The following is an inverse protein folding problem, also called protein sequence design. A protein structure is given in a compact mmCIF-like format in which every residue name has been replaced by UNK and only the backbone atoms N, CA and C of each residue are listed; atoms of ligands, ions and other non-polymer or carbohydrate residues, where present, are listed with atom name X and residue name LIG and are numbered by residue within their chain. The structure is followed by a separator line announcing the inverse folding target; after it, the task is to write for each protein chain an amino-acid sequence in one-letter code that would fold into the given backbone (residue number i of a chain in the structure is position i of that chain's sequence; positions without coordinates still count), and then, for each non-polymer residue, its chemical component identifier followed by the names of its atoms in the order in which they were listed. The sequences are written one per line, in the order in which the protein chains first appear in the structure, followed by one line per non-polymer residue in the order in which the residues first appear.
data_IF_239667682938
#
_entry.id   IF_239667682938
#
_cell.length_a   1.000
_cell.length_b   1.000
_cell.length_c   1.000
_cell.angle_alpha   90.00
_cell.angle_beta   90.00
_cell.angle_gamma   90.00
#
_symmetry.space_group_name_H-M   'P 1'
#
loop_
_entity.id
_entity.type
_entity.pdbx_description
1 polymer ?
#
# COMPACT_ATOMS: atom_id res chain seq x y z
N UNK A 1 20.89 4.84 -5.17
CA UNK A 1 22.16 4.13 -3.72
C UNK A 1 21.87 2.52 -3.81
N UNK A 2 23.11 2.04 -3.62
CA UNK A 2 23.64 0.55 -4.01
C UNK A 2 22.60 -0.20 -2.98
N UNK A 3 21.88 -1.44 -3.15
CA UNK A 3 21.15 -1.70 -1.95
C UNK A 3 22.12 -2.31 -0.72
N UNK A 4 22.30 -1.98 0.53
CA UNK A 4 23.38 -2.10 1.24
C UNK A 4 23.12 -3.28 1.41
N UNK A 5 24.09 -4.39 1.79
CA UNK A 5 23.78 -6.02 1.97
C UNK A 5 23.75 -5.82 3.90
N UNK A 6 22.70 -5.77 4.21
CA UNK A 6 22.26 -6.37 5.69
C UNK A 6 22.90 -5.73 6.63
N UNK A 7 23.25 -4.27 6.60
CA UNK A 7 23.95 -3.75 7.80
C UNK A 7 24.24 -3.89 9.31
N UNK A 8 24.16 -3.29 9.79
CA UNK A 8 24.20 -3.89 11.62
C UNK A 8 23.37 -2.35 11.58
N UNK A 9 22.78 -1.24 10.89
CA UNK A 9 22.07 -0.27 10.73
C UNK A 9 20.78 -1.03 10.09
N UNK A 10 20.42 -1.64 8.89
CA UNK A 10 19.36 -2.51 9.09
C UNK A 10 19.45 -3.40 9.80
N UNK A 11 19.89 -3.97 10.73
CA UNK A 11 19.36 -4.79 11.44
C UNK A 11 18.80 -4.40 13.03
N UNK A 12 19.55 -3.41 13.49
CA UNK A 12 19.12 -2.28 14.01
C UNK A 12 17.62 -1.50 13.92
N UNK A 13 17.27 -1.00 12.64
CA UNK A 13 15.69 -0.60 12.34
C UNK A 13 14.93 -1.57 12.32
N UNK A 14 15.24 -2.82 11.63
CA UNK A 14 14.42 -3.90 11.31
C UNK A 14 13.83 -4.19 12.75
N UNK A 15 14.79 -4.82 14.12
CA UNK A 15 14.70 -4.69 15.27
C UNK A 15 13.92 -3.57 16.04
N UNK A 16 13.91 -2.66 15.34
CA UNK A 16 13.53 -0.74 16.17
C UNK A 16 12.09 -1.37 15.43
N UNK A 17 11.63 -1.55 14.18
CA UNK A 17 10.51 -1.95 13.75
C UNK A 17 9.72 -3.08 14.06
N UNK A 18 10.26 -3.91 14.11
CA UNK A 18 9.24 -4.81 14.58
C UNK A 18 8.82 -4.83 15.97
N UNK A 19 9.44 -4.49 16.93
CA UNK A 19 9.00 -3.96 18.36
C UNK A 19 8.32 -3.01 18.64
N UNK A 20 8.38 -2.02 17.59
CA UNK A 20 8.23 -0.42 17.69
C UNK A 20 6.52 -0.72 16.72
N UNK A 21 6.67 -1.17 15.71
CA UNK A 21 5.71 -1.20 14.59
C UNK A 21 4.79 -2.48 14.61
N UNK A 22 5.70 -3.44 14.67
CA UNK A 22 4.87 -4.94 14.65
C UNK A 22 4.68 -5.82 15.61
N UNK A 23 4.85 -5.33 17.10
CA UNK A 23 4.62 -6.32 18.27
C UNK A 23 3.53 -6.05 18.13
N UNK A 24 2.99 -7.70 19.14
CA UNK A 24 1.99 -8.18 19.56
C UNK A 24 1.18 -6.23 20.51
N UNK A 25 2.10 -6.28 21.15
CA UNK A 25 1.51 -4.89 22.02
C UNK A 25 1.71 -4.02 21.55
N UNK A 26 2.30 -3.49 20.42
CA UNK A 26 2.04 -1.95 19.67
C UNK A 26 0.68 -2.18 18.54
N UNK A 27 0.96 -2.90 18.10
CA UNK A 27 -0.65 -3.85 17.37
C UNK A 27 -1.42 -3.62 17.91
N UNK A 28 -2.02 -4.17 19.33
CA UNK A 28 -2.58 -4.09 20.75
C UNK A 28 -2.89 -2.61 21.05
N UNK A 29 -1.63 -1.74 21.43
CA UNK A 29 -1.96 -0.68 22.07
C UNK A 29 -2.30 0.55 21.04
N UNK A 30 -1.66 0.48 19.90
CA UNK A 30 -2.59 1.09 18.83
C UNK A 30 -3.66 0.76 18.70
N UNK A 31 -4.47 1.30 19.74
CA UNK A 31 -5.64 0.87 20.77
C UNK A 31 -6.87 0.91 19.85
N UNK A 32 -6.96 0.55 18.43
CA UNK A 32 -7.74 0.43 17.65
C UNK A 32 -7.20 -1.58 17.44
N UNK A 33 -6.18 -1.74 17.16
CA UNK A 33 -5.99 -3.13 16.43
C UNK A 33 -6.33 -4.31 17.75
N UNK A 34 -6.63 -4.39 18.40
CA UNK A 34 -7.81 -5.37 19.27
C UNK A 34 -9.08 -5.26 19.00
N UNK A 35 -9.71 -6.43 18.49
CA UNK A 35 -11.05 -6.85 18.20
C UNK A 35 -11.49 -5.66 17.05
N UNK A 36 -11.65 -4.10 17.23
CA UNK A 36 -12.29 -3.24 16.86
C UNK A 36 -11.68 -3.01 15.22
N UNK A 37 -10.26 -3.00 14.89
CA UNK A 37 -9.43 -2.83 14.12
C UNK A 37 -9.30 -4.25 12.84
N UNK A 38 -9.58 -5.30 13.43
CA UNK A 38 -10.00 -6.45 12.83
C UNK A 38 -11.11 -5.85 11.83
N UNK A 39 -12.50 -5.61 12.01
CA UNK A 39 -13.07 -4.75 11.89
C UNK A 39 -12.99 -3.60 11.15
N UNK A 40 -12.20 -2.79 11.56
CA UNK A 40 -11.91 -1.29 11.02
C UNK A 40 -10.93 -1.77 9.85
N UNK A 41 -10.23 -2.45 9.65
CA UNK A 41 -9.47 -3.20 8.49
C UNK A 41 -10.44 -3.30 7.52
N UNK A 42 -11.56 -3.95 7.85
CA UNK A 42 -12.34 -4.61 6.71
C UNK A 42 -13.33 -3.01 6.19
N UNK A 43 -13.54 -1.98 7.29
CA UNK A 43 -13.92 -0.45 6.88
C UNK A 43 -13.24 -0.07 5.94
N UNK A 44 -11.93 0.14 6.43
CA UNK A 44 -11.19 0.70 5.56
C UNK A 44 -10.85 0.00 3.98
N UNK A 45 -10.53 -1.33 4.15
CA UNK A 45 -10.57 -1.69 2.79
C UNK A 45 -11.72 -1.51 2.20
N UNK A 46 -13.00 -1.83 2.94
CA UNK A 46 -14.47 -1.82 2.08
C UNK A 46 -14.12 0.05 1.57
N UNK A 47 -13.73 0.96 2.34
CA UNK A 47 -13.38 2.54 2.46
C UNK A 47 -13.02 2.72 0.84
N UNK A 48 -11.76 1.78 0.49
CA UNK A 48 -10.67 2.04 -0.64
C UNK A 48 -11.36 1.54 -1.76
N UNK A 49 -11.75 0.32 -1.06
CA UNK A 49 -12.72 -0.61 -2.62
C UNK A 49 -13.85 0.38 -3.67
N UNK A 50 -14.62 0.79 -2.01
CA UNK A 50 -15.73 2.08 -2.39
C UNK A 50 -15.46 2.91 -3.43
N UNK A 51 -14.08 3.63 -3.34
CA UNK A 51 -13.58 4.94 -3.29
C UNK A 51 -12.77 4.16 -5.03
N UNK A 52 -12.28 3.44 -5.48
CA UNK A 52 -12.30 2.33 -6.53
C UNK A 52 -12.83 2.38 -7.63
N UNK A 53 -14.43 1.51 -6.36
CA UNK A 53 -15.52 1.25 -7.78
C UNK A 53 -15.91 2.70 -8.23
N UNK A 54 -16.52 4.09 -7.62
CA UNK A 54 -16.82 4.97 -7.35
C UNK A 54 -15.42 5.71 -9.11
N UNK A 55 -14.48 5.65 -8.78
CA UNK A 55 -13.36 6.46 -9.82
C UNK A 55 -13.41 5.43 -10.79
N UNK A 56 -14.02 4.08 -10.98
CA UNK A 56 -14.11 3.80 -12.31
C UNK A 56 -15.23 3.91 -13.01
N UNK A 57 -16.65 3.69 -11.84
CA UNK A 57 -17.81 4.79 -12.83
C UNK A 57 -18.05 5.71 -13.17
N UNK A 58 -16.97 6.69 -12.48
CA UNK A 58 -16.99 8.22 -12.86
C UNK A 58 -16.36 8.43 -14.23
N UNK A 59 -15.23 7.23 -14.37
CA UNK A 59 -14.52 7.56 -15.95
C UNK A 59 -15.09 6.60 -16.96
N UNK A 60 -16.08 5.89 -16.64
CA UNK A 60 -17.22 5.25 -17.60
C UNK A 60 -18.63 6.23 -18.16
N UNK A 61 -19.29 6.61 -16.95
CA UNK A 61 -19.75 7.77 -17.42
C UNK A 61 -19.61 8.89 -17.88
N UNK A 62 -18.30 9.46 -18.00
CA UNK A 62 -18.05 10.55 -18.75
C UNK A 62 -17.47 10.00 -20.20
N UNK A 63 -17.65 8.82 -20.40
CA UNK A 63 -17.25 8.52 -21.75
C UNK A 63 -18.78 7.85 -22.30
N UNK A 64 -19.37 8.69 -23.46
CA UNK A 64 -20.53 8.80 -23.95
C UNK A 64 -21.24 6.76 -24.40
N UNK A 65 -19.76 6.09 -24.81
CA UNK A 65 -19.84 4.81 -25.09
C UNK A 65 -20.59 3.99 -24.27
N UNK A 66 -20.61 4.12 -22.86
CA UNK A 66 -21.11 3.15 -21.94
C UNK A 66 -19.66 1.93 -21.37
N UNK A 67 -18.35 2.09 -22.09
CA UNK A 67 -17.62 1.52 -21.99
C UNK A 67 -16.12 2.26 -21.62
N UNK A 68 -15.33 2.27 -20.92
CA UNK A 68 -14.23 2.62 -20.52
C UNK A 68 -13.21 2.25 -20.56
N UNK A 69 -12.02 1.89 -21.10
CA UNK A 69 -10.43 1.22 -20.90
C UNK A 69 -10.33 2.09 -19.74
N UNK A 70 -9.41 1.56 -18.85
CA UNK A 70 -9.31 1.71 -17.70
C UNK A 70 -7.72 0.36 -16.91
N UNK A 71 -6.50 0.96 -16.79
CA UNK A 71 -5.11 0.34 -16.37
C UNK A 71 -5.50 -0.42 -15.14
N UNK A 72 -5.91 -1.55 -14.60
CA UNK A 72 -6.40 -2.16 -13.69
C UNK A 72 -5.07 -2.11 -12.55
N UNK A 73 -3.92 -2.97 -13.32
CA UNK A 73 -2.52 -3.07 -12.41
C UNK A 73 -1.93 -1.60 -11.53
N UNK A 74 -2.01 -0.45 -12.18
CA UNK A 74 -1.66 0.55 -11.29
C UNK A 74 -2.55 0.63 -10.23
N UNK A 75 -3.83 0.58 -10.82
CA UNK A 75 -5.29 1.05 -9.63
C UNK A 75 -5.38 -0.30 -8.32
N UNK A 76 -4.79 -1.32 -8.86
CA UNK A 76 -4.64 -2.09 -7.77
C UNK A 76 -3.84 -1.96 -7.23
N UNK A 77 -2.29 -1.85 -7.45
CA UNK A 77 -1.29 -1.35 -6.62
C UNK A 77 -1.36 -0.10 -5.61
N UNK A 78 -2.20 0.84 -6.28
CA UNK A 78 -2.45 2.33 -5.36
C UNK A 78 -3.16 1.66 -4.29
N UNK A 79 -4.61 0.63 -4.63
CA UNK A 79 -5.49 0.27 -3.61
C UNK A 79 -4.58 -0.37 -2.61
N UNK A 80 -3.43 -1.35 -2.64
CA UNK A 80 -3.08 -2.12 -1.50
C UNK A 80 -2.16 -0.94 -0.77
N UNK A 81 -1.54 -0.03 -1.55
CA UNK A 81 -0.92 0.69 -0.97
C UNK A 81 -1.51 1.79 0.00
N UNK A 82 -2.58 2.28 -0.50
CA UNK A 82 -3.72 3.07 0.56
C UNK A 82 -3.81 2.21 1.87
N UNK A 83 -4.36 1.21 1.64
CA UNK A 83 -5.05 0.51 2.81
C UNK A 83 -3.46 0.02 3.58
N UNK A 84 -2.62 -0.14 3.34
CA UNK A 84 -1.10 -0.30 3.89
C UNK A 84 -0.92 1.36 4.75
N UNK A 85 -0.64 2.33 3.83
CA UNK A 85 -0.61 3.47 4.71
C UNK A 85 -1.76 3.89 5.60
N UNK A 86 -3.25 3.67 5.46
CA UNK A 86 -4.27 3.95 6.76
C UNK A 86 -3.69 2.89 7.41
N UNK A 87 -3.65 1.58 7.14
CA UNK A 87 -3.15 1.14 8.40
C UNK A 87 -1.87 1.33 9.80
N UNK A 88 -0.85 1.71 8.58
CA UNK A 88 0.49 2.04 9.41
C UNK A 88 0.41 3.71 10.09
N UNK A 89 0.41 4.46 8.92
CA UNK A 89 0.62 5.76 8.88
C UNK A 89 -0.85 6.83 9.40
N UNK A 90 -1.96 5.77 9.40
CA UNK A 90 -3.54 6.66 9.54
C UNK A 90 -3.71 7.77 8.64
N UNK A 91 -2.89 7.73 7.28
CA UNK A 91 -2.73 8.55 6.19
C UNK A 91 -2.93 7.88 4.73
N UNK A 92 -3.59 8.64 3.84
CA UNK A 92 -3.74 8.12 2.41
C UNK A 92 -2.46 7.88 1.76
N UNK A 93 -1.96 7.00 0.89
CA UNK A 93 -1.06 6.88 -0.39
C UNK A 93 -1.07 8.64 -1.11
N UNK A 94 -0.33 8.99 -0.88
CA UNK A 94 0.38 10.56 -1.50
C UNK A 94 1.48 10.29 -2.85
N UNK A 95 1.24 11.63 -3.68
CA UNK A 95 1.97 11.10 -4.90
C UNK A 95 3.57 11.38 -4.02
N UNK A 96 3.89 11.94 -3.09
CA UNK A 96 5.33 12.02 -2.91
C UNK A 96 5.92 10.53 -2.26
N UNK A 97 4.88 9.73 -2.13
CA UNK A 97 5.01 8.66 -1.44
C UNK A 97 5.42 7.86 -2.77
N UNK A 98 4.32 7.63 -3.80
CA UNK A 98 4.55 7.58 -5.03
C UNK A 98 5.75 7.48 -5.75
N UNK A 99 6.75 8.71 -5.43
CA UNK A 99 8.09 8.95 -6.34
C UNK A 99 9.35 8.07 -5.51
N UNK A 100 8.85 8.17 -4.20
CA UNK A 100 9.75 7.62 -3.25
C UNK A 100 9.83 5.99 -3.52
N UNK A 101 8.63 6.12 -3.69
CA UNK A 101 8.39 4.25 -3.46
C UNK A 101 8.88 4.00 -4.71
N UNK A 102 8.74 4.60 -6.08
CA UNK A 102 9.18 4.25 -7.39
C UNK A 102 10.41 3.66 -7.65
N UNK A 103 10.93 5.39 -7.09
CA UNK A 103 12.74 5.85 -6.68
C UNK A 103 12.99 4.11 -6.19
N UNK A 104 12.51 3.51 -5.06
CA UNK A 104 13.51 2.66 -4.44
C UNK A 104 13.07 1.26 -5.26
N UNK A 105 11.95 1.01 -5.94
CA UNK A 105 11.62 0.03 -6.56
C UNK A 105 12.82 0.01 -7.89
N UNK A 106 12.86 0.95 -8.58
CA UNK A 106 14.04 1.10 -9.57
C UNK A 106 15.27 0.88 -9.33
N UNK A 107 15.48 1.66 -7.79
CA UNK A 107 17.02 1.13 -7.62
C UNK A 107 17.36 0.25 -6.73
N UNK A 108 16.55 -0.69 -6.35
CA UNK A 108 16.35 -2.11 -5.65
C UNK A 108 16.36 -3.07 -7.01
N UNK A 109 16.42 -2.64 -8.39
CA UNK A 109 16.75 -3.80 -9.19
C UNK A 109 15.37 -4.60 -9.19
N UNK A 110 14.30 -3.85 -10.41
CA UNK A 110 13.04 -4.88 -10.68
C UNK A 110 12.80 -5.52 -10.07
N UNK A 111 11.72 -6.43 -9.02
CA UNK A 111 10.52 -7.31 -9.30
C UNK A 111 10.13 -7.00 -10.38
N UNK A 112 10.40 -7.01 -11.37
CA UNK A 112 9.60 -7.25 -12.62
C UNK A 112 9.00 -8.65 -13.13
N UNK A 113 7.32 -8.02 -12.86
CA UNK A 113 6.37 -9.49 -12.71
C UNK A 113 6.64 -10.40 -14.45
N UNK A 114 6.92 -9.38 -15.16
CA UNK A 114 7.10 -9.91 -16.63
C UNK A 114 8.32 -11.02 -16.56
N UNK A 115 9.11 -11.29 -15.38
CA UNK A 115 10.34 -12.45 -15.98
C UNK A 115 9.55 -13.68 -14.84
N UNK A 116 8.46 -13.83 -14.24
CA UNK A 116 7.72 -15.17 -14.26
C UNK A 116 6.81 -15.93 -15.05
N UNK A 117 7.07 -15.43 -16.35
CA UNK A 117 6.07 -16.03 -17.39
C UNK A 117 6.74 -16.33 -18.33
N UNK A 118 8.24 -16.85 -18.22
CA UNK A 118 9.05 -17.34 -19.40
C UNK A 118 9.43 -18.70 -18.88
#
# INVERSE_FOLDING_TARGET
MRAVPYSPLWRKLRRLTAVELFSTARLNAVELLSTACLNSSLSLRHDEVKQLVRGLFDKVSGVGSGFGKVEMKSRLSGLSLNILMRMVARKRYCRVFQEVISEVFELSGAWNPAHLLN
#
